data_IF_497428524052
#
_entry.id   IF_497428524052
#
_cell.length_a   1.000
_cell.length_b   1.000
_cell.length_c   1.000
_cell.angle_alpha   90.00
_cell.angle_beta   90.00
_cell.angle_gamma   90.00
#
_symmetry.space_group_name_H-M   'P 1'
#
loop_
_entity.id
_entity.type
_entity.pdbx_description
1 polymer ?
#
# COMPACT_ATOMS: atom_id res chain seq x y z
N UNK A 1 -11.01 5.49 -40.73
CA UNK A 1 -11.52 4.54 -40.39
C UNK A 1 -11.83 5.15 -38.48
N UNK A 2 -13.01 5.95 -38.22
CA UNK A 2 -12.69 6.53 -36.54
C UNK A 2 -12.91 4.79 -36.15
N UNK A 3 -12.22 4.76 -34.94
CA UNK A 3 -12.46 4.17 -33.90
C UNK A 3 -13.52 5.16 -32.58
N UNK A 4 -14.20 4.60 -33.13
CA UNK A 4 -15.04 4.75 -31.78
C UNK A 4 -14.68 4.31 -30.57
N UNK A 5 -13.86 4.86 -29.31
CA UNK A 5 -14.02 4.55 -28.18
C UNK A 5 -15.24 4.19 -27.60
N UNK A 6 -15.61 2.35 -27.74
CA UNK A 6 -16.77 2.49 -26.68
C UNK A 6 -16.64 2.86 -25.47
N UNK A 7 -17.62 3.98 -25.10
CA UNK A 7 -17.43 4.31 -23.61
C UNK A 7 -17.59 3.53 -22.52
N UNK A 8 -16.47 3.44 -21.63
CA UNK A 8 -16.63 2.39 -20.69
C UNK A 8 -18.36 2.10 -20.09
N UNK A 9 -18.78 1.37 -20.24
CA UNK A 9 -20.13 1.07 -19.18
C UNK A 9 -19.79 1.10 -17.89
N UNK A 10 -19.76 2.14 -17.22
CA UNK A 10 -19.60 2.44 -16.05
C UNK A 10 -20.37 1.62 -15.35
N UNK A 11 -20.34 0.46 -14.68
CA UNK A 11 -20.57 -0.65 -14.09
C UNK A 11 -20.46 -0.27 -12.61
N UNK A 12 -21.00 0.78 -11.96
CA UNK A 12 -20.34 0.98 -10.66
C UNK A 12 -21.96 0.20 -9.78
N UNK A 13 -21.71 -0.75 -9.80
CA UNK A 13 -22.45 -1.21 -8.46
C UNK A 13 -22.31 -0.45 -7.43
N UNK A 14 -23.01 0.01 -6.71
CA UNK A 14 -22.94 1.16 -5.27
C UNK A 14 -22.62 0.34 -4.72
N UNK A 15 -21.51 0.19 -3.87
CA UNK A 15 -21.42 -0.22 -2.44
C UNK A 15 -22.08 0.34 -0.95
N UNK A 16 -22.67 -0.85 -0.29
CA UNK A 16 -23.74 -0.71 0.80
C UNK A 16 -23.36 -0.16 1.69
N UNK A 17 -24.53 1.18 2.21
CA UNK A 17 -24.01 1.52 3.17
C UNK A 17 -23.37 1.11 4.67
N UNK A 18 -23.57 -0.10 4.72
CA UNK A 18 -22.69 -0.62 5.94
C UNK A 18 -21.27 -1.08 5.05
N UNK A 19 -20.92 -1.06 4.13
CA UNK A 19 -19.14 -0.99 3.47
C UNK A 19 -19.18 0.23 3.70
N UNK A 20 -19.75 1.30 3.10
CA UNK A 20 -19.00 2.57 3.64
C UNK A 20 -18.72 3.10 5.08
N UNK A 21 -19.87 2.58 5.70
CA UNK A 21 -19.31 2.22 7.58
C UNK A 21 -17.81 1.88 7.64
N UNK A 22 -18.20 1.04 6.60
CA UNK A 22 -16.73 -0.02 7.56
C UNK A 22 -15.31 1.07 6.68
N UNK A 23 -15.44 0.77 5.73
CA UNK A 23 -14.15 1.22 4.70
C UNK A 23 -14.07 3.22 5.67
N UNK A 24 -15.05 3.53 6.42
CA UNK A 24 -14.85 4.97 6.98
C UNK A 24 -14.21 4.61 8.12
N UNK A 25 -14.56 3.39 9.12
CA UNK A 25 -13.96 2.92 10.43
C UNK A 25 -12.05 2.91 9.67
N UNK A 26 -11.97 1.90 8.45
CA UNK A 26 -10.33 1.82 8.16
C UNK A 26 -9.60 3.34 8.20
N UNK A 27 -10.47 4.18 7.64
CA UNK A 27 -9.76 5.55 7.36
C UNK A 27 -9.51 6.05 9.06
N UNK A 28 -10.41 6.13 9.96
CA UNK A 28 -10.63 6.83 10.90
C UNK A 28 -9.62 6.41 11.77
N UNK A 29 -9.46 5.01 12.05
CA UNK A 29 -8.43 3.76 12.83
C UNK A 29 -6.87 4.49 12.08
N UNK A 30 -6.44 4.28 10.83
CA UNK A 30 -5.52 5.08 10.22
C UNK A 30 -5.09 6.34 10.61
N UNK A 31 -5.81 7.29 10.83
CA UNK A 31 -5.77 8.29 11.23
C UNK A 31 -5.48 8.30 12.63
N UNK A 32 -6.20 7.77 13.69
CA UNK A 32 -5.26 7.93 14.98
C UNK A 32 -4.41 7.30 15.31
N UNK A 33 -3.89 5.70 14.77
CA UNK A 33 -3.02 4.91 14.57
C UNK A 33 -1.81 5.87 14.21
N UNK A 34 -1.76 6.85 13.41
CA UNK A 34 -0.76 8.04 12.46
C UNK A 34 -0.43 8.73 13.81
N UNK A 35 -1.46 9.81 14.57
CA UNK A 35 -0.96 10.50 15.32
C UNK A 35 -0.65 10.23 16.34
N UNK A 36 -1.41 8.70 17.03
CA UNK A 36 -0.04 8.58 17.91
C UNK A 36 1.47 7.61 17.83
N UNK A 37 1.44 7.37 16.91
CA UNK A 37 2.80 7.30 16.68
C UNK A 37 3.70 8.66 16.44
N UNK A 38 2.61 9.57 15.84
CA UNK A 38 3.49 10.62 16.42
C UNK A 38 3.97 11.36 17.58
N UNK A 39 2.92 10.96 18.33
CA UNK A 39 3.59 11.36 19.52
C UNK A 39 4.53 10.52 20.38
N UNK A 40 4.69 8.97 20.06
CA UNK A 40 5.47 8.23 20.26
C UNK A 40 6.65 8.97 20.26
N UNK A 41 6.77 9.62 18.80
CA UNK A 41 8.01 9.83 18.20
C UNK A 41 8.53 11.39 19.24
N UNK A 42 7.43 11.92 19.09
CA UNK A 42 8.06 12.88 20.13
C UNK A 42 8.52 12.72 21.49
N UNK A 43 7.61 11.63 21.96
CA UNK A 43 8.36 10.96 23.39
C UNK A 43 9.62 9.98 23.39
N UNK A 44 10.34 10.07 21.79
CA UNK A 44 11.40 9.21 21.90
C UNK A 44 11.27 7.74 21.75
N UNK A 45 10.06 7.53 21.59
CA UNK A 45 9.59 6.16 22.66
C UNK A 45 9.88 5.48 20.79
N UNK A 46 9.43 5.91 19.53
CA UNK A 46 9.27 5.64 18.17
C UNK A 46 10.75 6.58 17.21
N UNK A 47 11.39 5.29 16.45
CA UNK A 47 12.47 6.01 16.03
C UNK A 47 11.79 6.97 14.73
N UNK A 48 11.24 6.99 14.41
CA UNK A 48 10.70 7.50 13.24
C UNK A 48 9.16 7.85 13.28
N UNK A 49 8.86 8.84 12.55
CA UNK A 49 7.57 8.98 12.63
C UNK A 49 7.03 9.35 10.76
N UNK A 50 6.21 8.17 9.82
CA UNK A 50 6.35 9.09 8.41
C UNK A 50 4.65 9.17 8.56
N UNK A 51 4.48 10.11 8.65
CA UNK A 51 2.65 10.34 8.25
C UNK A 51 2.23 9.84 6.68
N UNK A 52 0.82 8.89 7.21
CA UNK A 52 0.02 9.72 5.89
C UNK A 52 -1.05 10.31 5.90
N UNK A 53 -1.44 11.28 6.72
CA UNK A 53 -2.47 12.15 6.79
C UNK A 53 -2.83 12.63 5.72
N UNK A 54 -4.06 12.26 5.55
CA UNK A 54 -4.59 13.04 3.92
C UNK A 54 -4.81 11.66 3.16
N UNK A 55 -3.93 10.50 3.14
CA UNK A 55 -3.97 9.74 2.06
C UNK A 55 -4.92 8.68 2.26
N UNK A 56 -5.60 8.53 3.20
CA UNK A 56 -6.87 7.41 3.77
C UNK A 56 -7.58 7.03 2.89
N UNK A 57 -8.55 7.96 2.36
CA UNK A 57 -9.32 7.77 1.33
C UNK A 57 -9.02 6.79 -0.19
N UNK A 58 -8.09 7.53 -0.72
CA UNK A 58 -6.72 6.93 -1.67
C UNK A 58 -6.75 5.13 -1.44
N UNK A 59 -6.38 5.13 -0.50
CA UNK A 59 -5.92 3.86 -0.03
C UNK A 59 -6.61 2.63 0.64
N UNK A 60 -7.47 3.43 1.46
CA UNK A 60 -8.54 2.34 1.06
C UNK A 60 -9.59 1.90 -0.01
N UNK A 61 -9.92 2.70 -0.47
CA UNK A 61 -10.47 2.60 -2.04
C UNK A 61 -9.81 1.52 -3.17
N UNK A 62 -8.56 2.10 -2.78
CA UNK A 62 -7.35 1.36 -3.90
C UNK A 62 -7.30 -0.35 -3.75
N UNK A 63 -7.37 -0.65 -2.38
CA UNK A 63 -7.24 -2.00 -1.45
C UNK A 63 -8.79 -2.58 -1.79
N UNK A 64 -9.80 -1.81 -1.41
CA UNK A 64 -10.91 -2.30 -2.03
C UNK A 64 -11.73 -2.74 -3.30
N UNK A 65 -10.57 -2.09 -4.11
CA UNK A 65 -10.73 -2.86 -5.57
C UNK A 65 -9.67 -3.64 -5.89
N UNK A 66 -9.41 -4.46 -5.24
CA UNK A 66 -8.49 -5.76 -5.39
C UNK A 66 -8.54 -7.05 -4.43
N UNK A 67 -8.19 -7.86 -4.86
CA UNK A 67 -8.98 -8.79 -4.78
C UNK A 67 -7.01 -9.79 -3.53
N UNK A 68 -6.92 -9.15 -2.30
CA UNK A 68 -5.87 -9.56 -2.17
C UNK A 68 -5.39 -10.77 -1.58
N UNK A 69 -6.48 -12.23 -1.99
CA UNK A 69 -5.88 -13.08 -1.80
C UNK A 69 -5.10 -13.76 -3.07
N UNK A 70 -5.14 -12.96 -4.66
CA UNK A 70 -4.49 -13.24 -5.47
C UNK A 70 -3.69 -11.97 -6.31
N UNK A 71 -3.54 -10.41 -5.52
CA UNK A 71 -3.18 -9.36 -6.29
C UNK A 71 -1.58 -9.17 -5.29
N UNK A 72 -1.39 -8.48 -6.10
CA UNK A 72 0.49 -7.80 -5.49
C UNK A 72 0.30 -6.55 -5.11
N UNK A 73 1.21 -6.55 -3.98
CA UNK A 73 0.94 -4.93 -3.46
C UNK A 73 2.47 -4.35 -3.15
N UNK A 74 2.96 -3.63 -3.83
CA UNK A 74 4.50 -3.02 -3.51
C UNK A 74 3.94 -1.51 -3.41
N UNK A 75 4.30 -1.61 -2.12
CA UNK A 75 3.81 -0.55 -1.48
C UNK A 75 4.90 0.56 -1.02
N UNK A 76 4.68 1.54 -0.51
CA UNK A 76 5.67 2.98 0.07
C UNK A 76 5.58 3.49 1.35
N UNK A 77 6.45 4.36 1.72
CA UNK A 77 6.41 4.82 3.35
C UNK A 77 5.31 5.66 4.06
N UNK A 78 4.36 5.96 3.28
CA UNK A 78 3.03 6.71 3.78
C UNK A 78 1.70 5.41 3.38
N UNK A 79 1.82 4.35 4.36
CA UNK A 79 0.51 3.56 4.08
C UNK A 79 -0.30 2.98 5.12
N UNK A 80 -0.10 3.89 5.93
CA UNK A 80 -0.94 3.26 7.57
C UNK A 80 -2.44 2.62 6.67
N UNK A 81 -3.08 3.16 5.86
CA UNK A 81 -4.47 2.99 5.49
C UNK A 81 -4.64 1.29 4.62
N UNK A 82 -3.62 1.53 4.11
CA UNK A 82 -3.19 0.31 2.92
C UNK A 82 -3.26 -1.08 3.99
N UNK A 83 -2.17 -0.63 4.82
CA UNK A 83 -1.49 -2.11 5.68
C UNK A 83 -3.16 -2.39 6.44
N UNK A 84 -3.91 -1.17 7.14
CA UNK A 84 -4.86 -1.80 8.21
C UNK A 84 -6.16 -2.40 7.25
N UNK A 85 -6.47 -1.58 5.74
CA UNK A 85 -7.46 -2.39 4.83
C UNK A 85 -6.93 -3.70 4.07
N UNK A 86 -5.40 -3.98 4.41
CA UNK A 86 -5.17 -5.18 4.10
C UNK A 86 -4.87 -6.74 5.04
N UNK A 87 -6.07 -6.01 6.39
CA UNK A 87 -5.77 -7.30 7.22
C UNK A 87 -4.25 -6.84 8.25
N UNK A 88 -3.45 -6.03 8.47
CA UNK A 88 -2.73 -5.45 9.48
C UNK A 88 -3.27 -4.75 10.38
N UNK A 89 -3.02 -5.65 11.88
CA UNK A 89 -3.40 -5.34 12.90
C UNK A 89 -2.66 -4.14 13.61
N UNK A 90 -3.37 -2.93 14.17
CA UNK A 90 -2.75 -1.43 14.46
C UNK A 90 -1.33 -2.19 15.70
N UNK A 91 -1.74 -2.96 16.14
CA UNK A 91 -0.83 -3.06 17.15
C UNK A 91 0.27 -4.27 16.76
N UNK A 92 0.14 -4.88 15.25
CA UNK A 92 1.37 -5.25 14.60
C UNK A 92 2.14 -4.06 13.99
N UNK A 93 1.52 -2.88 13.52
CA UNK A 93 2.01 -1.73 13.14
C UNK A 93 2.87 -1.30 14.18
N UNK A 94 2.27 -1.42 15.02
CA UNK A 94 3.14 -0.19 16.85
C UNK A 94 4.12 -1.37 16.74
N UNK A 95 4.32 -2.89 16.59
CA UNK A 95 5.27 -3.39 17.35
C UNK A 95 6.37 -2.94 16.30
N UNK A 96 6.15 -2.99 15.28
CA UNK A 96 7.38 -2.07 13.84
C UNK A 96 8.33 -0.84 13.99
N UNK A 97 6.98 0.24 14.88
CA UNK A 97 7.55 1.43 15.04
C UNK A 97 8.02 1.28 16.68
N UNK A 98 8.02 0.51 17.30
CA UNK A 98 8.57 0.39 18.61
C UNK A 98 9.56 -1.15 18.73
N UNK A 99 10.18 -1.25 17.86
CA UNK A 99 10.95 -2.25 17.42
C UNK A 99 11.11 -3.27 18.22
N UNK A 100 9.86 -4.29 18.56
CA UNK A 100 9.47 -5.28 18.83
C UNK A 100 9.92 -6.38 18.49
N UNK A 101 10.56 -7.44 18.76
CA UNK A 101 11.29 -8.83 18.35
C UNK A 101 9.96 -9.50 17.92
N UNK A 102 8.72 -9.41 17.83
CA UNK A 102 7.69 -9.48 17.02
C UNK A 102 6.63 -9.28 16.47
N UNK A 103 7.26 -8.37 15.47
CA UNK A 103 6.74 -7.66 14.39
C UNK A 103 6.56 -8.59 13.40
N UNK A 104 5.81 -8.90 12.75
CA UNK A 104 5.36 -9.87 11.91
C UNK A 104 6.04 -9.50 10.44
N UNK A 105 6.66 -9.13 10.05
CA UNK A 105 7.09 -8.41 8.70
C UNK A 105 8.93 -8.32 8.45
N UNK A 106 9.47 -7.43 9.32
CA UNK A 106 10.83 -7.84 9.70
C UNK A 106 11.59 -7.95 11.05
N UNK A 107 10.75 -8.74 11.93
CA UNK A 107 10.96 -8.17 13.19
C UNK A 107 12.44 -7.79 13.59
N UNK A 108 11.62 -6.57 13.33
CA UNK A 108 12.58 -4.93 13.82
C UNK A 108 13.98 -5.10 13.14
N UNK A 109 14.20 -5.63 12.00
CA UNK A 109 15.28 -5.53 11.35
C UNK A 109 15.48 -4.46 10.37
N UNK A 110 14.09 -3.99 10.17
CA UNK A 110 13.35 -2.84 8.94
C UNK A 110 12.94 -1.47 9.53
N UNK A 111 12.64 -0.44 8.71
CA UNK A 111 12.08 0.55 9.13
C UNK A 111 10.86 0.07 9.89
N UNK A 112 10.00 0.85 10.42
CA UNK A 112 8.48 0.39 10.82
C UNK A 112 7.63 0.82 9.57
N UNK A 113 6.43 -0.67 9.20
CA UNK A 113 5.73 -0.68 8.00
C UNK A 113 6.86 -0.81 6.68
N UNK A 114 7.77 -1.29 6.93
CA UNK A 114 8.61 -2.13 6.05
C UNK A 114 8.55 -3.67 6.41
N UNK A 115 8.78 -4.39 5.37
CA UNK A 115 9.15 -6.30 5.29
C UNK A 115 8.49 -6.44 4.64
N UNK A 116 7.95 -8.25 4.42
CA UNK A 116 7.39 -8.67 3.80
C UNK A 116 6.11 -9.39 4.83
N UNK A 117 4.86 -8.98 4.18
CA UNK A 117 3.66 -9.50 5.02
C UNK A 117 3.62 -10.56 5.29
N UNK A 118 3.45 -11.95 6.16
CA UNK A 118 3.12 -13.09 5.83
C UNK A 118 1.65 -13.60 5.27
N UNK A 119 0.59 -12.63 5.41
CA UNK A 119 -0.59 -13.10 5.35
C UNK A 119 -1.01 -12.20 4.04
N UNK A 120 -0.25 -11.25 3.19
CA UNK A 120 -1.10 -10.69 1.86
C UNK A 120 0.12 -10.63 1.00
N UNK A 121 0.44 -10.70 -0.12
CA UNK A 121 1.55 -10.73 -0.82
C UNK A 121 1.87 -9.53 -1.10
N UNK A 122 2.63 -9.24 -0.09
CA UNK A 122 3.35 -7.59 0.50
C UNK A 122 4.71 -7.95 -0.32
N UNK A 123 5.41 -6.86 -1.30
CA UNK A 123 6.71 -6.95 -1.26
C UNK A 123 7.22 -5.69 -0.39
N UNK A 124 8.62 -6.42 0.36
CA UNK A 124 9.20 -5.76 1.00
C UNK A 124 9.52 -4.66 0.53
N UNK A 125 9.31 -3.07 1.11
CA UNK A 125 9.79 -1.98 0.80
C UNK A 125 11.09 -1.40 1.24
N UNK A 126 11.60 -0.97 -0.06
CA UNK A 126 12.79 -0.37 0.28
C UNK A 126 13.19 1.33 0.54
N UNK A 127 13.63 2.06 1.49
CA UNK A 127 13.31 3.40 1.57
C UNK A 127 14.25 4.59 -0.02
N UNK A 128 14.83 3.40 -0.70
CA UNK A 128 15.65 4.44 -2.20
C UNK A 128 13.72 4.52 -2.85
N UNK A 129 14.09 5.41 -3.65
CA UNK A 129 12.91 6.39 -3.90
C UNK A 129 12.37 5.32 -5.17
N UNK A 130 11.32 4.84 -5.67
CA UNK A 130 10.85 4.63 -6.82
C UNK A 130 11.39 3.24 -7.45
N UNK A 131 12.31 2.67 -6.61
CA UNK A 131 12.99 1.66 -7.27
C UNK A 131 11.64 0.17 -7.34
N UNK A 132 10.69 0.20 -6.82
CA UNK A 132 10.01 -0.73 -6.61
C UNK A 132 8.64 -0.58 -8.24
N UNK A 133 8.96 0.38 -8.72
CA UNK A 133 8.35 0.47 -9.69
C UNK A 133 8.72 -0.14 -10.77
N UNK A 134 9.79 -0.47 -11.85
CA UNK A 134 10.51 -1.30 -12.76
C UNK A 134 9.99 -2.80 -11.94
N UNK A 135 10.07 -3.41 -10.20
CA UNK A 135 9.89 -4.23 -9.98
C UNK A 135 8.21 -4.91 -9.91
N UNK A 136 7.66 -3.58 -9.90
CA UNK A 136 5.98 -4.22 -10.18
C UNK A 136 5.88 -4.33 -11.45
N UNK A 137 6.23 -3.55 -12.40
CA UNK A 137 6.33 -3.98 -13.75
C UNK A 137 6.67 -5.56 -14.40
N UNK A 138 7.63 -6.09 -14.22
CA UNK A 138 8.29 -7.11 -13.51
C UNK A 138 7.44 -8.15 -13.32
N UNK A 139 6.60 -8.34 -11.90
CA UNK A 139 5.61 -8.74 -11.41
C UNK A 139 4.68 -9.23 -12.37
N UNK A 140 3.93 -7.83 -12.59
CA UNK A 140 2.79 -8.08 -13.87
C UNK A 140 2.95 -8.36 -15.27
N UNK A 141 4.45 -8.63 -15.83
CA UNK A 141 4.88 -9.24 -16.72
C UNK A 141 4.71 -10.97 -16.21
N UNK A 142 5.19 -11.08 -14.96
CA UNK A 142 5.73 -12.68 -14.99
C UNK A 142 4.15 -13.13 -15.05
N UNK A 143 3.09 -12.60 -14.04
CA UNK A 143 1.54 -12.73 -14.26
C UNK A 143 0.85 -13.10 -15.71
N UNK A 144 1.48 -11.96 -16.90
CA UNK A 144 0.89 -12.22 -17.74
C UNK A 144 1.48 -13.58 -18.83
N UNK A 145 2.84 -13.77 -18.70
CA UNK A 145 3.62 -14.76 -19.37
C UNK A 145 2.85 -16.19 -18.47
N UNK A 146 2.45 -16.03 -17.06
CA UNK A 146 1.79 -17.39 -16.71
C UNK A 146 0.50 -17.52 -16.34
N UNK A 147 -0.38 -16.53 -17.30
CA UNK A 147 -1.48 -16.87 -17.64
C UNK A 147 -2.20 -16.13 -16.00
N UNK A 148 -2.32 -15.85 -15.32
CA UNK A 148 -2.19 -15.52 -13.87
C UNK A 148 -3.62 -14.31 -14.12
N UNK A 149 -4.74 -14.10 -13.62
CA UNK A 149 -5.54 -13.54 -13.29
C UNK A 149 -5.10 -12.43 -12.20
N UNK A 150 -4.04 -11.80 -12.08
CA UNK A 150 -3.94 -11.25 -10.88
C UNK A 150 -3.32 -9.53 -11.14
N UNK A 151 -3.67 -8.57 -10.40
CA UNK A 151 -3.04 -7.47 -10.79
C UNK A 151 -1.88 -6.92 -9.67
N UNK A 152 -1.20 -6.12 -9.96
CA UNK A 152 0.02 -5.73 -9.17
C UNK A 152 0.25 -4.25 -8.68
N UNK A 153 -0.19 -3.79 -7.99
CA UNK A 153 -0.77 -2.38 -7.61
C UNK A 153 0.61 -1.76 -6.82
N UNK A 154 1.30 -0.57 -7.50
CA UNK A 154 2.58 0.19 -6.84
C UNK A 154 2.22 1.58 -6.52
N UNK A 155 2.71 1.83 -5.46
CA UNK A 155 2.34 3.18 -4.96
C UNK A 155 3.29 3.94 -4.97
N UNK A 156 3.97 5.29 -5.32
CA UNK A 156 4.89 5.97 -5.54
C UNK A 156 4.21 7.15 -5.06
N UNK A 157 5.01 8.36 -3.88
CA UNK A 157 4.31 9.94 -4.32
C UNK A 157 5.18 10.81 -5.60
N UNK A 158 4.64 11.95 -5.97
CA UNK A 158 4.63 12.84 -6.89
C UNK A 158 6.14 13.37 -6.70
N UNK A 159 6.76 13.07 -6.04
CA UNK A 159 8.29 13.47 -6.18
C UNK A 159 9.57 11.89 -6.49
N UNK A 160 8.74 11.17 -6.51
CA UNK A 160 9.11 9.91 -6.90
C UNK A 160 8.75 9.34 -8.64
N UNK A 161 7.69 10.32 -9.18
CA UNK A 161 7.62 10.32 -10.52
C UNK A 161 9.01 10.90 -11.24
N UNK A 162 9.74 11.45 -10.56
CA UNK A 162 10.87 12.18 -11.58
C UNK A 162 11.93 11.47 -11.18
N UNK A 163 11.95 10.01 -10.77
CA UNK A 163 13.07 9.55 -10.78
C UNK A 163 13.01 8.49 -12.12
N UNK A 164 14.12 8.25 -12.59
CA UNK A 164 14.56 7.33 -13.99
C UNK A 164 13.93 6.31 -13.51
N UNK A 165 13.78 5.48 -12.51
CA UNK A 165 12.79 4.09 -12.32
C UNK A 165 11.51 4.13 -12.75
N UNK A 166 10.61 5.46 -12.31
CA UNK A 166 9.39 5.74 -13.09
C UNK A 166 9.31 5.74 -14.12
N UNK A 167 10.11 6.25 -14.99
CA UNK A 167 10.14 6.58 -16.50
C UNK A 167 10.19 5.24 -17.39
N UNK A 168 11.35 4.41 -16.70
CA UNK A 168 11.63 3.09 -16.96
C UNK A 168 10.08 1.91 -17.06
N UNK A 169 9.67 1.98 -15.66
CA UNK A 169 8.35 1.06 -15.34
C UNK A 169 7.53 1.62 -16.17
N UNK A 170 7.19 3.56 -16.49
CA UNK A 170 6.02 3.62 -17.41
C UNK A 170 5.87 3.12 -18.83
N UNK A 171 7.28 2.94 -19.20
CA UNK A 171 7.71 2.70 -20.65
C UNK A 171 7.74 1.11 -20.70
N UNK A 172 8.07 -0.03 -19.77
CA UNK A 172 7.48 -1.42 -19.74
C UNK A 172 6.33 -1.81 -19.32
N UNK A 173 5.29 -1.38 -18.70
CA UNK A 173 4.14 -1.80 -18.42
C UNK A 173 3.24 -1.81 -19.64
#
# INVERSE_FOLDING_TARGET
>A
MKATADEPEQTTEQLSGERLVELYRIMVLSRYLDQRVWLLNRQGKAAIAASAQGHEAAQVACVEATDPSKDHYLIYYRQFTAMIALNTEPEEMLRGFLAKADDPMSAARQFPLHGAHPRVDLFNFSNVIATQLPQAAGVALADKLRGFDAVTVVYFGDGASSQGDTHEAMNFA
#
